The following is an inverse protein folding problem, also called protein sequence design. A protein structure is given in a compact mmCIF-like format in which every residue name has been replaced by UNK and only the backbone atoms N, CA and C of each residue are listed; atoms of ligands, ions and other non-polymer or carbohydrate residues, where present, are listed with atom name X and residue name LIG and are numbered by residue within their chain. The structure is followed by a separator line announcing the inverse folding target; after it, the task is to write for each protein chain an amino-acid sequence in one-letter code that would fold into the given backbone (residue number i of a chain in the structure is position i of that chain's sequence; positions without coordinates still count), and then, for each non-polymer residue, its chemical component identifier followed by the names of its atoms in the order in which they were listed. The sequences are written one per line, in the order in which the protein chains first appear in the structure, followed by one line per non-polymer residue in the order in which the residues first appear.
data_IF_528005445753
#
_entry.id   IF_528005445753
#
_cell.length_a   1.000
_cell.length_b   1.000
_cell.length_c   1.000
_cell.angle_alpha   90.00
_cell.angle_beta   90.00
_cell.angle_gamma   90.00
#
_symmetry.space_group_name_H-M   'P 1'
#
loop_
_entity.id
_entity.type
_entity.pdbx_description
1 polymer ?
#
# COMPACT_ATOMS: atom_id res chain seq x y z
N UNK A 1 -12.23 -18.57 5.20
CA UNK A 1 -10.43 -19.48 6.20
C UNK A 1 -10.07 -20.95 5.89
N UNK A 2 -9.03 -20.75 5.85
CA UNK A 2 -8.31 -22.11 5.50
C UNK A 2 -8.98 -23.16 6.70
N UNK A 3 -9.34 -24.42 6.41
CA UNK A 3 -10.11 -25.38 7.07
C UNK A 3 -9.19 -26.57 6.72
N UNK A 4 -8.45 -26.97 8.35
CA UNK A 4 -7.78 -28.33 7.94
C UNK A 4 -8.87 -28.86 9.57
N UNK A 5 -8.80 -30.48 9.17
CA UNK A 5 -10.00 -30.95 10.27
C UNK A 5 -9.64 -32.26 10.00
N UNK A 6 -9.68 -33.25 10.68
CA UNK A 6 -9.76 -34.81 10.84
C UNK A 6 -10.52 -35.00 11.43
N UNK A 7 -11.38 -36.14 10.81
CA UNK A 7 -12.47 -36.97 11.89
C UNK A 7 -12.62 -38.33 11.30
N UNK A 8 -12.54 -39.53 12.18
CA UNK A 8 -13.28 -40.92 12.04
C UNK A 8 -11.87 -41.08 10.38
N UNK A 9 -10.83 -40.91 10.31
CA UNK A 9 -9.69 -41.61 9.45
C UNK A 9 -10.34 -40.70 7.53
N UNK A 10 -11.02 -39.46 7.76
CA UNK A 10 -10.99 -38.69 6.72
C UNK A 10 -10.94 -37.39 7.35
N UNK A 11 -10.07 -36.36 6.13
CA UNK A 11 -9.47 -34.96 6.34
C UNK A 11 -10.03 -34.51 4.99
N UNK A 12 -10.67 -33.18 6.25
CA UNK A 12 -11.36 -32.37 5.26
C UNK A 12 -10.52 -31.10 5.25
N UNK A 13 -10.27 -30.57 3.88
CA UNK A 13 -9.31 -29.58 3.22
C UNK A 13 -10.10 -28.67 2.91
N UNK A 14 -9.55 -27.57 3.35
CA UNK A 14 -9.73 -26.33 2.40
C UNK A 14 -8.78 -25.35 2.67
N UNK A 15 -8.06 -25.01 1.59
CA UNK A 15 -7.04 -24.51 1.24
C UNK A 15 -6.92 -23.68 -0.02
N UNK A 16 -6.67 -22.54 -0.16
CA UNK A 16 -6.40 -21.63 -1.58
C UNK A 16 -7.34 -21.92 -2.45
N UNK A 17 -8.63 -22.12 -2.56
CA UNK A 17 -9.53 -22.56 -3.26
C UNK A 17 -9.37 -24.18 -3.44
N UNK A 18 -8.95 -24.74 -3.00
CA UNK A 18 -8.65 -26.07 -3.15
C UNK A 18 -9.76 -26.94 -1.60
N UNK A 19 -11.18 -27.11 -2.02
CA UNK A 19 -11.54 -28.26 -1.28
C UNK A 19 -12.14 -29.72 -1.69
N UNK A 20 -11.34 -30.12 -0.46
CA UNK A 20 -11.36 -31.91 -0.44
C UNK A 20 -11.63 -32.61 0.99
N UNK A 21 -12.22 -33.90 0.67
CA UNK A 21 -12.26 -34.79 1.47
C UNK A 21 -11.13 -35.91 1.03
N UNK A 22 -9.92 -35.81 2.25
CA UNK A 22 -8.89 -36.90 1.89
C UNK A 22 -8.93 -37.86 2.47
N UNK A 23 -9.07 -39.33 2.04
CA UNK A 23 -8.91 -40.40 2.71
C UNK A 23 -7.69 -40.96 2.37
N UNK A 24 -7.26 -42.51 2.87
CA UNK A 24 -6.14 -42.91 3.24
C UNK A 24 -5.18 -42.70 1.28
N UNK A 25 -6.19 -43.35 0.19
CA UNK A 25 -5.75 -43.43 -1.05
C UNK A 25 -6.35 -42.82 -1.92
N UNK A 26 -7.25 -42.12 -1.27
CA UNK A 26 -7.91 -41.18 -2.57
C UNK A 26 -8.75 -40.18 -1.75
N UNK A 27 -8.85 -38.87 -2.81
CA UNK A 27 -9.33 -38.20 -2.64
C UNK A 27 -10.64 -37.63 -3.06
N UNK A 28 -11.66 -36.90 -2.77
CA UNK A 28 -12.75 -36.40 -3.28
C UNK A 28 -12.63 -34.95 -3.75
N UNK A 29 -12.52 -33.73 -4.61
CA UNK A 29 -12.41 -32.83 -4.64
C UNK A 29 -13.47 -31.91 -5.26
N UNK A 30 -14.19 -30.80 -4.29
CA UNK A 30 -15.28 -30.62 -4.56
C UNK A 30 -14.92 -29.19 -5.18
N UNK A 31 -15.85 -28.72 -6.21
CA UNK A 31 -15.86 -27.38 -6.70
C UNK A 31 -15.89 -27.36 -8.27
N UNK A 32 -16.42 -26.45 -8.87
CA UNK A 32 -15.32 -26.22 -10.28
C UNK A 32 -14.79 -26.16 -10.98
N UNK A 33 -13.67 -26.55 -12.00
CA UNK A 33 -12.63 -26.61 -12.33
C UNK A 33 -12.05 -24.79 -12.20
N UNK A 34 -11.64 -24.85 -11.04
CA UNK A 34 -10.49 -23.55 -11.57
C UNK A 34 -9.07 -23.16 -11.88
N UNK A 35 -8.94 -22.07 -12.05
CA UNK A 35 -7.17 -22.06 -12.36
C UNK A 35 -6.47 -22.69 -11.52
N UNK A 36 -6.83 -22.50 -9.63
CA UNK A 36 -5.76 -23.25 -8.55
C UNK A 36 -5.83 -24.17 -8.72
N UNK A 37 -6.97 -24.81 -8.94
CA UNK A 37 -7.42 -26.28 -8.72
C UNK A 37 -6.36 -26.99 -10.25
N UNK A 38 -6.46 -26.52 -11.49
CA UNK A 38 -5.75 -27.70 -11.97
C UNK A 38 -4.55 -26.89 -11.86
N UNK A 39 -3.82 -25.86 -10.99
CA UNK A 39 -2.26 -26.18 -10.52
C UNK A 39 -2.10 -26.50 -9.42
N UNK A 40 -2.95 -27.08 -8.86
CA UNK A 40 -2.54 -28.03 -7.28
C UNK A 40 -2.52 -29.09 -8.30
N UNK A 41 -3.23 -29.51 -8.68
CA UNK A 41 -3.55 -31.18 -9.93
C UNK A 41 -2.16 -31.21 -10.38
N UNK A 42 -1.58 -30.30 -11.00
CA UNK A 42 -0.07 -30.40 -11.29
C UNK A 42 0.53 -30.09 -10.56
N UNK A 43 0.77 -30.55 -9.06
CA UNK A 43 2.02 -30.43 -8.12
C UNK A 43 1.59 -31.58 -7.96
N UNK A 44 0.32 -31.89 -7.22
CA UNK A 44 0.04 -33.40 -6.96
C UNK A 44 0.55 -34.97 -7.94
N UNK A 45 0.20 -34.29 -9.07
CA UNK A 45 0.75 -34.98 -10.34
C UNK A 45 2.31 -35.96 -10.51
N UNK A 46 2.75 -33.81 -10.00
CA UNK A 46 4.41 -34.30 -10.44
C UNK A 46 5.00 -35.00 -8.91
N UNK A 47 4.46 -34.58 -7.83
CA UNK A 47 4.63 -35.46 -6.34
C UNK A 47 4.60 -36.66 -6.34
N UNK A 48 3.12 -37.24 -7.01
CA UNK A 48 3.23 -38.70 -6.79
C UNK A 48 3.95 -39.81 -7.77
N UNK A 49 3.92 -38.80 -8.89
CA UNK A 49 5.28 -39.69 -9.56
C UNK A 49 6.10 -40.11 -8.99
N UNK A 50 6.75 -39.23 -7.78
CA UNK A 50 7.89 -40.02 -7.21
C UNK A 50 7.77 -40.50 -5.80
N UNK A 51 6.67 -40.27 -5.00
CA UNK A 51 5.79 -41.38 -3.85
C UNK A 51 5.41 -42.39 -3.77
N UNK A 52 5.60 -43.29 -3.25
CA UNK A 52 5.19 -44.68 -2.89
C UNK A 52 3.46 -44.26 -2.63
N UNK A 53 3.09 -45.36 -2.88
CA UNK A 53 0.96 -45.31 -2.14
C UNK A 53 0.38 -44.88 -1.12
N UNK A 54 1.40 -45.50 -0.21
CA UNK A 54 1.40 -45.34 1.17
C UNK A 54 1.31 -44.07 2.05
N UNK A 55 1.69 -42.87 1.03
CA UNK A 55 2.41 -41.27 1.80
C UNK A 55 1.23 -40.88 0.63
N UNK A 56 -0.15 -41.03 0.55
CA UNK A 56 -0.75 -40.70 -0.77
C UNK A 56 -1.51 -39.48 0.37
N UNK A 57 -2.34 -39.31 1.74
CA UNK A 57 -2.66 -38.47 2.34
C UNK A 57 -1.95 -37.20 2.75
N UNK A 58 -0.78 -37.71 3.57
CA UNK A 58 0.22 -36.59 3.51
C UNK A 58 0.92 -35.40 2.25
N UNK A 59 1.23 -36.48 1.23
CA UNK A 59 1.58 -36.18 -0.38
C UNK A 59 0.37 -35.17 -0.41
N UNK A 60 -0.43 -35.37 -0.66
CA UNK A 60 -2.29 -34.56 -0.70
C UNK A 60 -2.30 -33.54 -0.40
N UNK A 61 -2.04 -33.28 1.11
CA UNK A 61 -1.94 -32.22 2.12
C UNK A 61 -0.81 -31.27 1.64
N UNK A 62 0.64 -31.84 1.66
CA UNK A 62 1.74 -31.09 1.36
C UNK A 62 1.53 -30.53 -0.12
N UNK A 63 0.94 -31.33 -1.45
CA UNK A 63 1.11 -30.21 -2.28
C UNK A 63 -0.19 -29.35 -2.13
N UNK A 64 -1.02 -29.40 -1.34
CA UNK A 64 -2.33 -28.42 -1.29
C UNK A 64 -1.30 -26.99 -0.70
N UNK A 65 -0.83 -27.25 0.63
CA UNK A 65 0.00 -26.33 1.11
C UNK A 65 1.75 -26.11 0.35
N UNK A 66 2.14 -26.66 -0.38
CA UNK A 66 2.87 -26.43 -1.97
C UNK A 66 2.29 -24.90 -2.31
N UNK A 67 1.33 -25.45 -3.41
CA UNK A 67 0.76 -25.15 -4.38
C UNK A 67 0.46 -23.56 -3.93
N UNK A 68 -0.16 -23.24 -3.01
CA UNK A 68 -0.57 -22.42 -1.95
C UNK A 68 0.04 -21.08 -1.36
N UNK A 69 1.52 -21.63 -1.07
CA UNK A 69 2.64 -21.17 -0.97
C UNK A 69 3.17 -20.67 -1.90
N UNK A 70 3.26 -21.55 -2.82
CA UNK A 70 3.83 -20.99 -4.75
C UNK A 70 3.02 -19.75 -5.19
N UNK A 71 1.69 -19.83 -4.94
CA UNK A 71 0.88 -18.80 -5.26
C UNK A 71 1.09 -17.50 -4.70
N UNK A 72 1.16 -17.83 -3.30
CA UNK A 72 1.20 -16.28 -2.14
C UNK A 72 2.43 -15.71 -2.60
N UNK A 73 3.83 -16.72 -2.38
CA UNK A 73 5.02 -16.13 -2.83
C UNK A 73 5.05 -15.42 -4.36
N UNK A 74 4.74 -16.14 -5.04
CA UNK A 74 4.85 -15.65 -6.60
C UNK A 74 4.03 -13.90 -6.62
N UNK A 75 2.98 -13.97 -5.95
CA UNK A 75 1.88 -12.66 -6.07
C UNK A 75 2.91 -11.76 -4.98
N UNK A 76 3.46 -12.06 -4.00
CA UNK A 76 4.36 -11.09 -2.79
C UNK A 76 5.65 -10.43 -3.94
N UNK A 77 6.30 -11.21 -4.10
CA UNK A 77 7.35 -11.37 -5.22
C UNK A 77 6.78 -10.24 -6.60
N UNK A 78 5.64 -10.39 -7.28
CA UNK A 78 5.34 -9.30 -8.43
C UNK A 78 5.04 -8.29 -7.75
N UNK A 79 4.23 -8.33 -6.39
CA UNK A 79 3.97 -6.65 -5.77
C UNK A 79 5.09 -6.18 -5.43
N UNK A 80 6.18 -6.87 -4.85
CA UNK A 80 7.45 -5.99 -4.63
C UNK A 80 8.26 -5.52 -5.59
N UNK A 81 8.19 -6.42 -6.62
CA UNK A 81 9.54 -5.98 -7.82
C UNK A 81 8.63 -4.49 -8.39
N UNK A 82 7.09 -4.57 -8.27
CA UNK A 82 6.55 -3.66 -8.69
C UNK A 82 6.17 -2.12 -8.05
N UNK A 83 6.40 -2.10 -6.80
CA UNK A 83 6.23 -1.37 -5.58
C UNK A 83 7.47 -0.76 -5.52
N UNK A 84 8.43 -1.68 -5.00
CA UNK A 84 9.67 -1.24 -4.63
C UNK A 84 10.65 -0.18 -5.33
N UNK A 85 10.45 -0.34 -6.79
CA UNK A 85 11.19 1.14 -7.50
C UNK A 85 10.52 2.59 -7.23
N UNK A 86 8.91 2.26 -7.49
CA UNK A 86 8.13 3.67 -6.96
C UNK A 86 8.31 4.35 -5.24
N UNK A 87 8.30 3.28 -4.19
CA UNK A 87 9.17 3.56 -3.03
C UNK A 87 10.16 4.45 -3.08
N UNK A 88 11.25 4.21 -3.50
CA UNK A 88 12.70 4.95 -3.69
C UNK A 88 12.76 5.39 -4.14
N UNK A 89 11.61 5.73 -5.47
CA UNK A 89 12.16 7.05 -6.17
C UNK A 89 11.83 8.05 -5.51
N UNK A 90 12.92 9.04 -5.56
CA UNK A 90 13.01 10.62 -5.12
C UNK A 90 11.39 11.85 -5.87
N UNK A 91 11.59 11.27 -6.50
CA UNK A 91 10.25 12.31 -7.54
C UNK A 91 9.19 11.40 -7.62
N UNK A 92 8.03 12.35 -6.87
CA UNK A 92 6.42 11.71 -7.00
C UNK A 92 5.90 12.12 -8.45
N UNK A 93 5.00 11.15 -8.68
CA UNK A 93 4.50 10.83 -9.50
C UNK A 93 3.02 10.55 -9.24
N UNK A 94 1.89 11.59 -9.28
CA UNK A 94 0.52 11.24 -9.00
C UNK A 94 0.19 9.78 -9.42
N UNK A 95 0.14 9.35 -10.90
CA UNK A 95 -0.63 7.93 -11.09
C UNK A 95 0.33 7.03 -10.40
N UNK A 96 1.27 7.03 -10.12
CA UNK A 96 2.21 6.10 -8.97
C UNK A 96 1.52 5.76 -7.79
N UNK A 97 0.74 6.33 -7.38
CA UNK A 97 0.19 6.88 -6.15
C UNK A 97 -0.94 6.03 -5.98
N UNK A 98 -1.70 6.02 -7.42
CA UNK A 98 -2.88 4.76 -7.61
C UNK A 98 -2.40 3.58 -7.77
N UNK A 99 -1.74 3.59 -8.34
CA UNK A 99 -0.93 2.18 -8.57
C UNK A 99 -0.69 1.83 -7.51
N UNK A 100 0.42 2.38 -6.74
CA UNK A 100 0.89 1.67 -5.51
C UNK A 100 -0.49 1.25 -4.13
N UNK A 101 -1.43 1.92 -4.82
CA UNK A 101 -2.95 1.91 -3.71
C UNK A 101 -3.28 0.62 -3.98
N UNK A 102 -3.17 0.40 -5.40
CA UNK A 102 -3.74 -0.94 -6.44
C UNK A 102 -3.33 -2.72 -5.79
N UNK A 103 -1.61 -2.21 -5.44
CA UNK A 103 -0.91 -2.95 -5.33
C UNK A 103 -0.79 -3.42 -3.64
N UNK A 104 -1.07 -1.93 -2.93
CA UNK A 104 -1.52 -2.38 -1.04
C UNK A 104 -2.72 -3.20 -1.02
N UNK A 105 -3.52 -2.83 -1.96
CA UNK A 105 -4.74 -4.12 -1.60
C UNK A 105 -4.83 -5.14 -2.10
N UNK A 106 -3.92 -5.49 -2.95
CA UNK A 106 -3.40 -7.14 -3.41
C UNK A 106 -2.68 -7.53 -2.09
N UNK A 107 -1.61 -6.64 -1.38
CA UNK A 107 -0.96 -7.09 -0.58
C UNK A 107 -1.66 -7.38 0.61
N UNK A 108 -2.59 -6.88 1.00
CA UNK A 108 -3.25 -7.20 1.59
C UNK A 108 -3.81 -8.47 2.08
N UNK A 109 -4.71 -8.68 1.07
CA UNK A 109 -5.29 -10.02 0.25
C UNK A 109 -4.11 -11.18 0.48
N UNK A 110 -2.86 -11.32 0.60
CA UNK A 110 -1.34 -12.00 0.43
C UNK A 110 -1.25 -12.43 1.55
N UNK A 111 -1.30 -11.20 2.71
CA UNK A 111 -0.95 -11.05 4.00
C UNK A 111 -2.08 -11.81 5.05
N UNK A 112 -3.39 -11.42 4.38
CA UNK A 112 -4.52 -12.02 5.23
C UNK A 112 -4.25 -13.72 5.33
N UNK A 113 -4.57 -14.23 3.94
CA UNK A 113 -4.14 -15.23 3.52
C UNK A 113 -2.84 -16.06 4.16
N UNK A 114 -1.86 -15.80 4.44
CA UNK A 114 -0.71 -16.09 4.59
C UNK A 114 -0.95 -16.40 6.12
N UNK A 115 -0.85 -15.37 6.74
CA UNK A 115 -1.98 -15.18 8.19
C UNK A 115 -3.06 -15.81 9.03
N UNK A 116 -3.85 -16.38 8.21
CA UNK A 116 -4.87 -17.09 8.62
C UNK A 116 -4.31 -18.51 8.14
N UNK A 117 -3.31 -18.85 7.47
CA UNK A 117 -3.20 -20.49 7.26
C UNK A 117 -1.89 -20.53 8.48
N UNK A 118 -1.47 -19.82 8.63
CA UNK A 118 -0.13 -19.85 9.87
C UNK A 118 -0.81 -20.05 10.61
N UNK A 119 -1.92 -19.79 11.11
CA UNK A 119 -2.62 -19.44 12.68
C UNK A 119 -3.41 -20.50 12.39
N UNK A 120 -3.95 -21.34 11.36
CA UNK A 120 -4.79 -22.30 11.30
C UNK A 120 -3.67 -23.40 11.67
N UNK A 121 -2.20 -23.53 11.24
CA UNK A 121 -1.65 -24.66 11.33
C UNK A 121 -0.94 -24.64 12.57
N UNK A 122 -0.64 -23.66 13.09
CA UNK A 122 -0.42 -23.32 14.48
C UNK A 122 -1.37 -23.76 15.63
N UNK A 123 -2.29 -23.55 15.63
CA UNK A 123 -3.51 -24.31 16.57
C UNK A 123 -3.85 -25.53 16.37
N UNK A 124 -3.44 -26.17 14.89
CA UNK A 124 -3.95 -27.51 15.24
C UNK A 124 -2.61 -28.44 15.55
N UNK A 125 -0.99 -28.24 15.26
CA UNK A 125 -0.67 -28.49 15.92
C UNK A 125 0.30 -28.08 17.58
N UNK A 126 -0.54 -26.93 18.16
CA UNK A 126 -0.68 -26.71 19.41
C UNK A 126 -1.81 -27.71 20.16
N UNK A 127 -2.90 -27.97 19.35
CA UNK A 127 -4.10 -28.76 20.02
C UNK A 127 -3.67 -30.15 19.92
N UNK A 128 -2.81 -30.72 18.51
CA UNK A 128 -1.90 -32.01 18.81
C UNK A 128 -3.57 -32.98 18.32
N UNK A 129 -4.56 -32.74 17.88
CA UNK A 129 -5.54 -33.29 17.77
C UNK A 129 -5.23 -33.91 16.02
N UNK A 130 -5.15 -32.84 15.03
CA UNK A 130 -4.92 -33.29 13.68
C UNK A 130 -4.30 -34.36 12.98
N UNK A 131 -2.77 -34.20 13.96
CA UNK A 131 -1.72 -34.89 12.97
C UNK A 131 -1.62 -36.55 13.17
N UNK A 132 -2.58 -37.22 14.52
CA UNK A 132 -2.45 -38.47 14.76
C UNK A 132 -3.88 -38.96 14.22
N UNK A 133 -4.82 -38.30 13.39
CA UNK A 133 -5.71 -38.58 12.86
C UNK A 133 -5.49 -38.80 11.58
N UNK A 134 -4.40 -37.58 10.66
CA UNK A 134 -3.74 -37.62 9.28
C UNK A 134 -2.65 -38.62 9.32
N UNK A 135 -2.07 -38.81 10.23
CA UNK A 135 -0.93 -40.27 10.11
C UNK A 135 -1.88 -41.58 10.23
N UNK A 136 -3.18 -41.49 10.84
CA UNK A 136 -4.46 -42.61 11.01
C UNK A 136 -4.01 -43.26 12.12
N UNK A 137 -4.78 -43.68 12.93
CA UNK A 137 -5.07 -44.06 14.22
C UNK A 137 -4.43 -45.51 14.62
N UNK A 138 -3.40 -45.85 13.52
CA UNK A 138 -2.32 -46.92 13.59
C UNK A 138 -0.99 -46.65 13.56
N UNK A 139 -0.81 -45.24 13.22
CA UNK A 139 0.04 -45.05 12.54
C UNK A 139 1.57 -45.11 13.42
N UNK A 140 2.75 -45.40 12.98
CA UNK A 140 4.14 -45.30 14.27
C UNK A 140 3.95 -44.25 14.43
N UNK A 141 4.92 -43.80 15.75
CA UNK A 141 5.54 -42.29 16.26
C UNK A 141 6.43 -41.61 14.77
N UNK A 142 7.49 -42.57 14.53
CA UNK A 142 7.64 -41.91 13.05
C UNK A 142 7.27 -41.00 12.51
N UNK A 143 6.25 -41.74 12.07
CA UNK A 143 5.01 -41.02 10.59
C UNK A 143 4.56 -39.58 11.43
N UNK A 144 4.27 -39.81 12.78
CA UNK A 144 3.31 -38.71 13.76
C UNK A 144 4.54 -37.48 13.49
N UNK A 145 5.91 -38.02 13.89
CA UNK A 145 7.02 -37.03 13.89
C UNK A 145 7.00 -36.36 12.75
N UNK A 146 6.70 -37.18 11.33
CA UNK A 146 7.00 -36.67 9.77
C UNK A 146 6.03 -35.70 9.28
N UNK A 147 5.14 -35.79 9.99
CA UNK A 147 3.77 -35.16 9.55
C UNK A 147 3.89 -33.58 10.58
N UNK A 148 4.32 -33.70 11.50
CA UNK A 148 4.70 -32.70 12.44
C UNK A 148 5.32 -31.56 11.56
N UNK A 149 6.66 -32.30 11.27
CA UNK A 149 7.77 -31.99 10.94
C UNK A 149 7.71 -31.06 9.54
N UNK A 150 6.36 -32.04 8.96
CA UNK A 150 6.29 -30.72 7.54
C UNK A 150 5.23 -30.00 7.98
N UNK A 151 4.28 -30.10 8.38
CA UNK A 151 3.30 -28.92 8.94
C UNK A 151 3.85 -28.01 9.68
N UNK A 152 5.17 -27.62 10.54
CA UNK A 152 6.34 -27.12 10.78
C UNK A 152 6.65 -26.13 10.18
N UNK A 153 7.42 -27.01 8.98
CA UNK A 153 8.18 -26.24 7.76
C UNK A 153 7.24 -25.04 6.77
N UNK A 154 5.61 -26.23 6.76
CA UNK A 154 4.45 -24.61 6.48
C UNK A 154 4.65 -24.07 7.18
N UNK A 155 3.84 -23.65 8.35
CA UNK A 155 3.66 -22.90 8.94
C UNK A 155 5.14 -22.02 8.87
N UNK A 156 6.31 -21.93 9.41
CA UNK A 156 7.17 -20.94 9.38
C UNK A 156 7.21 -20.33 7.61
N UNK A 157 7.19 -20.97 6.54
CA UNK A 157 6.91 -20.56 5.34
C UNK A 157 5.70 -19.31 4.98
N UNK A 158 4.66 -19.49 5.90
CA UNK A 158 3.87 -18.98 5.73
C UNK A 158 3.69 -17.63 6.43
N UNK A 159 4.31 -17.84 7.70
CA UNK A 159 4.57 -17.04 8.70
C UNK A 159 5.70 -15.98 7.78
N UNK A 160 6.64 -16.20 7.00
CA UNK A 160 7.62 -15.64 6.84
C UNK A 160 6.90 -14.56 5.25
N UNK A 161 6.23 -15.31 4.73
CA UNK A 161 5.43 -14.52 4.25
C UNK A 161 4.18 -13.64 4.44
N UNK A 162 3.43 -13.80 5.12
CA UNK A 162 2.65 -12.92 6.00
C UNK A 162 3.68 -11.94 6.68
N UNK A 163 5.15 -11.58 6.87
CA UNK A 163 5.76 -10.82 8.14
C UNK A 163 6.50 -9.79 6.61
N UNK A 164 6.92 -10.49 5.79
CA UNK A 164 7.61 -10.07 4.42
C UNK A 164 6.74 -8.85 3.98
N UNK A 165 5.00 -9.55 3.81
CA UNK A 165 3.92 -8.53 3.66
C UNK A 165 3.63 -7.51 4.61
N UNK A 166 3.96 -7.53 5.64
CA UNK A 166 4.07 -6.53 6.47
C UNK A 166 4.75 -5.55 6.15
N UNK A 167 6.16 -6.11 6.40
CA UNK A 167 6.75 -5.27 6.24
C UNK A 167 6.61 -4.04 4.70
N UNK A 168 6.42 -4.99 3.51
CA UNK A 168 6.41 -4.08 2.76
C UNK A 168 4.07 -3.04 2.98
N UNK A 169 4.27 -3.38 3.64
CA UNK A 169 2.55 -2.44 3.71
C UNK A 169 3.09 -1.27 4.67
N UNK A 170 4.06 -1.54 5.47
CA UNK A 170 4.81 -0.34 6.29
C UNK A 170 4.93 0.47 5.27
N UNK A 171 6.16 -0.03 4.72
CA UNK A 171 7.29 1.09 3.90
C UNK A 171 6.28 1.95 2.74
N UNK A 172 4.95 1.05 2.37
CA UNK A 172 4.02 1.63 1.48
C UNK A 172 2.99 2.48 2.24
N UNK A 173 2.89 2.41 3.92
CA UNK A 173 2.33 3.48 4.30
C UNK A 173 3.06 4.70 4.78
N UNK A 174 4.39 4.24 4.80
CA UNK A 174 5.50 5.33 4.88
C UNK A 174 6.19 6.45 3.88
N UNK A 175 5.47 5.63 2.30
CA UNK A 175 5.85 6.78 1.64
C UNK A 175 4.20 7.31 1.45
N UNK A 176 3.14 6.92 1.28
CA UNK A 176 1.72 7.38 1.44
C UNK A 176 2.16 8.92 2.10
N UNK A 177 2.49 8.60 3.79
CA UNK A 177 2.95 9.55 4.30
C UNK A 177 3.87 10.81 4.16
N UNK A 178 4.47 10.32 3.69
CA UNK A 178 6.09 11.05 2.39
C UNK A 178 5.02 12.53 1.59
N UNK A 179 4.50 11.27 0.61
CA UNK A 179 3.64 12.18 -0.70
C UNK A 179 3.01 12.80 -0.07
N UNK A 180 1.58 12.56 1.37
CA UNK A 180 1.11 13.60 1.64
C UNK A 180 1.52 15.09 2.16
N UNK A 181 2.58 14.76 3.11
CA UNK A 181 3.36 16.05 3.38
C UNK A 181 3.76 16.78 2.35
N UNK A 182 4.36 16.30 1.13
CA UNK A 182 5.05 16.97 0.00
C UNK A 182 4.01 17.86 -1.12
N UNK A 183 2.61 17.11 -0.73
CA UNK A 183 1.07 17.40 -1.43
C UNK A 183 1.01 19.09 -0.82
N UNK A 184 0.97 19.07 0.78
CA UNK A 184 0.88 19.94 0.95
C UNK A 184 1.69 21.11 1.86
N UNK A 185 2.93 20.78 1.31
CA UNK A 185 4.31 21.81 1.07
C UNK A 185 4.04 22.55 0.36
N UNK A 186 3.67 21.42 -1.19
CA UNK A 186 3.23 22.18 -2.52
C UNK A 186 1.78 23.13 -2.38
N UNK A 187 0.92 22.89 -1.34
CA UNK A 187 -0.11 23.32 -1.29
C UNK A 187 0.23 25.30 -0.54
N UNK A 188 1.08 24.92 0.50
CA UNK A 188 1.31 25.68 1.59
C UNK A 188 1.97 27.06 0.31
N UNK A 189 3.09 26.66 -0.49
CA UNK A 189 3.64 27.28 -1.23
C UNK A 189 2.99 27.81 -2.00
N UNK A 190 2.12 27.47 -2.72
CA UNK A 190 1.10 28.26 -3.53
C UNK A 190 0.23 29.44 -3.30
N UNK A 191 -0.47 29.02 -1.79
CA UNK A 191 -1.09 30.11 -0.76
C UNK A 191 0.20 31.17 -0.39
N UNK A 192 1.02 31.09 -0.20
CA UNK A 192 2.32 32.23 0.00
C UNK A 192 2.38 32.94 -1.28
N UNK A 193 2.39 32.21 -2.04
CA UNK A 193 2.42 33.00 -3.84
C UNK A 193 1.15 33.49 -3.44
N UNK A 194 0.01 33.44 -3.46
CA UNK A 194 -0.91 33.90 -3.57
C UNK A 194 -1.21 35.24 -2.90
N UNK A 195 -1.03 34.89 -1.73
CA UNK A 195 -1.17 36.02 -1.14
C UNK A 195 -0.26 37.30 -1.60
N UNK A 196 1.44 36.84 -1.44
CA UNK A 196 2.34 37.48 -2.34
C UNK A 196 1.82 38.26 -3.44
N UNK A 197 0.98 37.95 -4.32
CA UNK A 197 0.10 38.28 -5.46
C UNK A 197 -0.76 39.79 -4.84
N UNK A 198 -1.21 38.95 -3.90
CA UNK A 198 -2.56 40.07 -3.55
C UNK A 198 -1.91 41.20 -2.83
N UNK A 199 -1.26 40.98 -2.10
CA UNK A 199 -0.10 42.28 -1.59
C UNK A 199 0.17 43.23 -2.69
N UNK A 200 0.78 42.80 -3.62
CA UNK A 200 1.52 43.52 -4.96
C UNK A 200 0.26 44.09 -5.30
N UNK A 201 -0.71 43.44 -5.83
CA UNK A 201 -2.39 44.18 -6.63
C UNK A 201 -3.16 45.34 -5.58
N UNK A 202 -3.04 44.59 -4.64
CA UNK A 202 -3.34 45.83 -3.51
C UNK A 202 -2.69 47.19 -3.27
N UNK A 203 -1.27 47.47 -3.56
CA UNK A 203 -0.19 47.98 -2.98
C UNK A 203 -0.60 48.84 -4.35
N UNK A 204 -0.29 48.21 -5.62
CA UNK A 204 -0.37 48.70 -7.06
C UNK A 204 -1.81 49.51 -7.04
N UNK A 205 -3.03 48.90 -6.86
CA UNK A 205 -4.11 49.73 -6.94
C UNK A 205 -4.29 50.93 -6.10
N UNK A 206 -4.02 50.64 -4.60
CA UNK A 206 -3.87 52.26 -3.95
C UNK A 206 -3.08 52.94 -4.39
N UNK A 207 -1.87 52.62 -5.42
CA UNK A 207 -0.75 53.91 -5.58
C UNK A 207 -2.23 54.38 -7.07
N UNK A 208 -2.27 53.83 -7.66
CA UNK A 208 -2.47 53.84 -9.11
C UNK A 208 -4.16 54.91 -8.92
N UNK A 209 -4.55 55.07 -7.80
CA UNK A 209 -5.50 56.29 -7.54
C UNK A 209 -5.25 57.50 -8.11
N UNK A 210 -3.58 58.44 -7.60
CA UNK A 210 -3.64 59.76 -7.54
C UNK A 210 -3.04 59.80 -8.79
N UNK A 211 -2.44 58.91 -9.95
CA UNK A 211 -2.93 59.02 -11.14
C UNK A 211 -3.88 59.11 -11.98
N UNK A 212 -5.10 58.01 -11.46
CA UNK A 212 -6.22 57.91 -11.89
C UNK A 212 -6.72 58.91 -11.77
N UNK A 213 -7.37 59.84 -10.82
CA UNK A 213 -7.54 61.43 -10.53
C UNK A 213 -6.90 62.23 -11.58
N UNK A 214 -5.68 62.36 -11.54
CA UNK A 214 -5.19 63.49 -12.45
C UNK A 214 -5.23 63.19 -13.55
N UNK A 215 -5.20 61.79 -13.99
CA UNK A 215 -5.45 61.11 -15.49
C UNK A 215 -6.98 61.33 -16.07
N UNK A 216 -7.82 61.83 -15.11
CA UNK A 216 -9.08 62.59 -15.49
C UNK A 216 -8.89 63.90 -16.31
N UNK A 217 -9.80 64.08 -16.81
CA UNK A 217 -9.65 65.38 -17.43
C UNK A 217 -10.50 66.37 -16.81
N UNK A 218 -9.45 66.89 -15.74
CA UNK A 218 -10.30 67.83 -14.49
C UNK A 218 -9.53 69.09 -14.82
N UNK A 219 -9.94 69.96 -14.93
CA UNK A 219 -8.76 71.11 -15.04
C UNK A 219 -8.18 71.84 -13.99
N UNK A 220 -7.57 71.08 -13.48
CA UNK A 220 -6.49 71.43 -11.95
C UNK A 220 -5.55 72.87 -11.84
N UNK A 221 -5.46 73.23 -13.38
CA UNK A 221 -4.73 74.68 -13.50
C UNK A 221 -3.47 74.58 -12.87
N UNK A 222 -2.83 73.54 -12.30
CA UNK A 222 -1.51 73.40 -11.43
C UNK A 222 -0.19 72.10 -12.33
N UNK A 223 -0.91 71.79 -13.88
CA UNK A 223 -0.38 70.66 -14.77
C UNK A 223 0.73 71.38 -15.67
N UNK A 224 0.95 72.35 -15.53
CA UNK A 224 1.76 73.38 -16.50
C UNK A 224 2.80 74.16 -15.84
N UNK A 225 3.15 73.91 -14.63
CA UNK A 225 4.30 73.77 -13.51
C UNK A 225 5.45 72.82 -13.92
N UNK A 226 6.72 73.46 -13.89
CA UNK A 226 8.07 72.59 -14.00
C UNK A 226 7.94 72.13 -12.59
N UNK A 227 7.84 70.71 -12.62
CA UNK A 227 8.26 69.76 -11.56
C UNK A 227 7.01 69.36 -10.87
N UNK A 228 5.60 69.28 -10.86
CA UNK A 228 4.77 69.16 -10.54
C UNK A 228 4.39 67.24 -10.99
N UNK A 229 4.70 67.26 -12.19
CA UNK A 229 4.55 65.75 -13.27
C UNK A 229 5.54 64.93 -11.77
N UNK A 230 6.90 65.46 -11.63
CA UNK A 230 7.54 64.76 -10.86
C UNK A 230 7.13 64.54 -9.62
N UNK A 231 6.77 65.29 -8.93
CA UNK A 231 6.24 65.23 -7.46
C UNK A 231 5.31 64.24 -7.82
N UNK A 232 3.99 64.61 -8.35
CA UNK A 232 3.15 63.24 -7.97
C UNK A 232 3.61 61.85 -8.52
N UNK A 233 4.55 61.39 -9.60
CA UNK A 233 5.48 60.28 -9.60
C UNK A 233 6.31 59.72 -8.47
N UNK A 234 6.86 60.61 -7.53
CA UNK A 234 7.23 60.30 -6.58
C UNK A 234 6.68 59.88 -5.35
N UNK A 235 5.36 60.88 -5.48
CA UNK A 235 4.27 60.34 -4.67
C UNK A 235 3.76 59.16 -3.83
N UNK A 236 3.27 59.16 -5.57
CA UNK A 236 2.94 57.47 -6.27
C UNK A 236 3.54 56.39 -5.86
N UNK A 237 5.02 56.50 -6.46
CA UNK A 237 5.60 55.20 -6.03
C UNK A 237 5.94 54.88 -4.42
N UNK A 238 6.32 56.26 -3.59
CA UNK A 238 6.41 55.95 -2.30
C UNK A 238 5.08 55.49 -1.69
N UNK A 239 3.79 55.94 -1.71
CA UNK A 239 2.56 55.47 -1.08
C UNK A 239 2.49 53.73 -1.60
N UNK A 240 3.16 53.70 -2.92
CA UNK A 240 2.85 52.22 -3.32
C UNK A 240 3.97 51.50 -2.55
N UNK A 241 5.25 51.70 -2.50
CA UNK A 241 6.00 51.20 -2.07
C UNK A 241 5.94 50.59 -0.41
N UNK A 242 5.18 52.02 0.73
CA UNK A 242 5.05 51.97 2.15
C UNK A 242 4.08 51.31 2.19
N UNK A 243 3.07 50.90 1.33
CA UNK A 243 1.95 50.12 1.62
C UNK A 243 2.48 48.16 1.36
N UNK A 244 3.31 48.19 0.68
CA UNK A 244 3.82 46.86 -0.19
C UNK A 244 4.48 46.27 0.96
N UNK A 245 5.83 47.48 1.85
CA UNK A 245 6.48 46.90 2.44
C UNK A 245 5.63 46.48 3.98
N UNK A 246 4.64 47.47 4.46
CA UNK A 246 4.13 47.48 5.54
C UNK A 246 3.00 46.03 5.56
N UNK A 247 2.42 45.68 4.44
CA UNK A 247 1.54 44.87 4.19
C UNK A 247 2.42 43.01 4.39
N UNK A 248 3.46 43.12 3.49
CA UNK A 248 4.75 42.61 3.41
C UNK A 248 5.23 42.09 5.35
N UNK A 249 4.97 43.03 5.72
CA UNK A 249 6.06 43.12 6.86
C UNK A 249 4.73 42.56 8.23
N UNK A 250 4.00 42.63 8.05
CA UNK A 250 2.67 42.51 8.87
C UNK A 250 2.20 40.88 8.16
N UNK A 251 2.49 40.55 7.04
CA UNK A 251 2.17 38.92 6.70
C UNK A 251 3.17 38.06 7.10
N UNK A 252 4.76 38.56 7.04
CA UNK A 252 5.91 37.55 7.93
C UNK A 252 5.59 37.45 8.99
N UNK A 253 5.13 39.07 9.56
CA UNK A 253 4.77 38.61 11.23
C UNK A 253 3.82 37.59 11.59
N UNK A 254 2.48 37.80 11.21
CA UNK A 254 1.71 37.00 11.22
C UNK A 254 1.94 35.44 10.87
N UNK A 255 3.22 35.16 10.43
CA UNK A 255 3.10 33.30 10.16
C UNK A 255 2.87 33.49 9.02
N UNK A 256 2.44 33.96 8.14
CA UNK A 256 1.68 33.87 6.60
C UNK A 256 2.83 33.69 5.70
N UNK A 257 3.90 34.28 4.97
CA UNK A 257 4.80 34.23 4.95
C UNK A 257 5.89 33.41 5.52
N UNK A 258 6.93 32.46 5.43
CA UNK A 258 7.92 31.87 6.13
C UNK A 258 9.00 31.45 5.25
#
# INVERSE_FOLDING_TARGET
GPVLSGRREILLLGLGGVRAVVELRRALLFGPSTKDQARFLRVLENQRRAAPETTFRMLFVESALLALNRKLGSRLLQIFKATEPKLRSPAFHEPDLEEVRQERRLLVRVQSQAAAVSSALLKRLDDGDLVPVAAGGAADQDAVDEWETMLEVYLLAYSEISRESASLLSDIEDYEGSVSLMLQSRRLRIEQFELSLVISSVSVSAGALLPGIFGMNLLTGQEQEEGVFGLLVTVTLSITAVLFFGLRWLALRGGFLS
#
